data_IF_346145106117
#
_entry.id   IF_346145106117
#
_cell.length_a   1.000
_cell.length_b   1.000
_cell.length_c   1.000
_cell.angle_alpha   90.00
_cell.angle_beta   90.00
_cell.angle_gamma   90.00
#
_symmetry.space_group_name_H-M   'P 1'
#
loop_
_entity.id
_entity.type
_entity.pdbx_description
1 polymer ?
#
# COMPACT_ATOMS: atom_id res chain seq x y z
N UNK A 1 -26.96 44.34 16.10
CA UNK A 1 -27.21 42.45 15.68
C UNK A 1 -25.78 41.86 15.41
N UNK A 2 -25.94 41.00 17.07
CA UNK A 2 -24.43 40.52 16.81
C UNK A 2 -24.54 38.81 17.03
N UNK A 3 -24.50 37.80 15.68
CA UNK A 3 -24.82 36.75 16.01
C UNK A 3 -23.44 36.38 17.03
N UNK A 4 -23.81 35.03 17.74
CA UNK A 4 -23.64 34.31 18.20
C UNK A 4 -23.16 33.16 17.75
N UNK A 5 -22.21 32.61 16.92
CA UNK A 5 -22.11 31.14 16.37
C UNK A 5 -21.83 30.30 17.80
N UNK A 6 -22.37 29.35 17.87
CA UNK A 6 -22.22 28.63 19.00
C UNK A 6 -21.27 27.33 18.15
N UNK A 7 -20.05 26.98 18.24
CA UNK A 7 -19.03 26.07 18.13
C UNK A 7 -19.64 25.14 18.91
N UNK A 8 -20.01 23.87 17.88
CA UNK A 8 -20.75 22.72 18.80
C UNK A 8 -18.85 22.03 18.65
N UNK A 9 -18.25 21.78 19.89
CA UNK A 9 -17.44 21.39 19.70
C UNK A 9 -17.39 19.51 19.97
N UNK A 10 -17.45 18.63 19.09
CA UNK A 10 -17.66 17.17 19.05
C UNK A 10 -16.22 16.65 19.57
N UNK A 11 -16.03 16.90 20.54
CA UNK A 11 -14.88 15.48 21.26
C UNK A 11 -14.97 13.99 21.02
N UNK A 12 -15.12 13.31 20.09
CA UNK A 12 -14.64 12.57 19.95
C UNK A 12 -13.20 11.83 20.24
N UNK A 13 -13.28 11.84 21.21
CA UNK A 13 -12.03 11.06 22.32
C UNK A 13 -12.73 10.05 22.87
N UNK A 14 -13.27 8.74 22.02
CA UNK A 14 -13.33 7.93 22.74
C UNK A 14 -11.84 7.32 23.38
N UNK A 15 -12.11 7.04 24.71
CA UNK A 15 -11.34 6.67 25.60
C UNK A 15 -10.92 5.19 25.74
N UNK A 16 -9.69 4.86 25.65
CA UNK A 16 -9.64 3.09 25.37
C UNK A 16 -9.84 2.53 26.17
N UNK A 17 -10.62 3.24 27.24
CA UNK A 17 -10.26 1.93 28.68
C UNK A 17 -11.94 0.93 28.23
N UNK A 18 -12.58 1.31 27.69
CA UNK A 18 -13.93 0.54 28.04
C UNK A 18 -13.91 -0.23 27.14
N UNK A 19 -13.01 -0.89 26.28
CA UNK A 19 -13.07 -1.99 25.11
C UNK A 19 -12.61 -3.67 26.31
N UNK A 20 -12.70 -3.39 27.16
CA UNK A 20 -11.95 -4.81 28.25
C UNK A 20 -13.85 -5.91 28.10
N UNK A 21 -14.26 -4.91 28.26
CA UNK A 21 -15.50 -5.41 28.67
C UNK A 21 -16.97 -6.69 28.20
N UNK A 22 -16.42 -6.84 26.49
CA UNK A 22 -16.90 -7.47 25.89
C UNK A 22 -15.88 -8.62 25.10
N UNK A 23 -15.69 -9.62 25.19
CA UNK A 23 -14.98 -10.91 24.65
C UNK A 23 -14.64 -11.09 22.94
N UNK A 24 -14.72 -10.16 22.31
CA UNK A 24 -14.27 -10.06 21.13
C UNK A 24 -13.45 -8.69 20.95
N UNK A 25 -11.84 -9.39 21.21
CA UNK A 25 -10.76 -8.95 20.69
C UNK A 25 -10.60 -8.32 19.74
N UNK A 26 -11.38 -7.18 19.74
CA UNK A 26 -11.42 -6.44 18.17
C UNK A 26 -9.96 -5.60 18.42
N UNK A 27 -9.16 -5.53 18.98
CA UNK A 27 -7.98 -4.65 19.41
C UNK A 27 -6.36 -6.09 19.78
N UNK A 28 -5.59 -6.76 18.44
CA UNK A 28 -4.92 -7.79 19.02
C UNK A 28 -3.30 -6.83 18.83
N UNK A 29 -3.34 -5.49 19.50
CA UNK A 29 -2.41 -4.42 19.50
C UNK A 29 -1.65 -4.13 20.46
N UNK A 30 -0.89 -4.23 20.70
CA UNK A 30 -0.16 -4.10 22.09
C UNK A 30 0.49 -2.69 22.50
N UNK A 31 0.34 -1.83 20.78
CA UNK A 31 1.55 -1.05 20.81
C UNK A 31 0.25 0.39 20.92
N UNK A 32 0.47 1.55 21.51
CA UNK A 32 -0.49 2.83 21.06
C UNK A 32 -0.09 3.66 20.41
N UNK A 33 0.49 4.29 19.63
CA UNK A 33 0.26 4.45 18.22
C UNK A 33 1.94 4.01 17.60
N UNK A 34 1.88 5.08 16.20
CA UNK A 34 2.66 4.49 14.83
C UNK A 34 4.14 5.50 14.68
N UNK A 35 3.92 6.70 15.84
CA UNK A 35 4.91 7.76 16.00
C UNK A 35 4.88 8.39 14.43
N UNK A 36 3.95 8.03 13.40
CA UNK A 36 3.90 8.76 12.14
C UNK A 36 2.58 10.12 12.40
N UNK A 37 3.09 11.07 11.59
CA UNK A 37 1.58 12.19 11.64
C UNK A 37 0.28 11.60 10.20
N UNK A 38 -0.39 11.23 11.09
CA UNK A 38 -2.06 11.09 10.54
C UNK A 38 -1.36 9.42 9.82
N UNK A 39 -1.05 8.50 9.77
CA UNK A 39 -0.98 7.32 10.12
C UNK A 39 -2.01 6.28 11.24
N UNK A 40 -3.07 6.10 11.51
CA UNK A 40 -3.62 5.75 12.50
C UNK A 40 -2.99 4.45 12.62
N UNK A 41 -3.55 3.96 14.17
CA UNK A 41 -3.02 2.48 14.66
C UNK A 41 -3.96 1.74 14.06
N UNK A 42 -3.89 -0.03 13.09
CA UNK A 42 -4.45 -0.67 12.50
C UNK A 42 -4.98 -2.09 13.92
N UNK A 43 -6.19 -2.16 14.14
CA UNK A 43 -6.11 -2.95 15.18
C UNK A 43 -5.88 -4.68 14.87
N UNK A 44 -6.21 -5.20 13.61
CA UNK A 44 -5.56 -5.95 13.25
C UNK A 44 -5.23 -6.11 11.68
N UNK A 45 -3.42 -5.85 11.98
CA UNK A 45 -3.48 -5.42 9.55
C UNK A 45 -3.44 -6.87 9.22
N UNK A 46 -3.04 -7.60 10.06
CA UNK A 46 -2.33 -8.79 8.89
C UNK A 46 -3.93 -9.53 7.96
N UNK A 47 -4.87 -9.93 8.90
CA UNK A 47 -6.19 -10.50 8.17
C UNK A 47 -6.23 -9.57 7.11
N UNK A 48 -6.13 -8.09 7.15
CA UNK A 48 -6.30 -6.90 6.62
C UNK A 48 -5.68 -7.01 5.42
N UNK A 49 -3.92 -6.46 5.23
CA UNK A 49 -2.98 -7.17 4.14
C UNK A 49 -3.35 -8.39 3.17
N UNK A 50 -3.97 -9.95 3.92
CA UNK A 50 -4.22 -11.29 3.34
C UNK A 50 -5.09 -10.66 2.46
N UNK A 51 -6.36 -9.83 3.33
CA UNK A 51 -7.60 -9.36 1.95
C UNK A 51 -7.44 -8.32 1.11
N UNK A 52 -6.49 -7.66 1.35
CA UNK A 52 -6.13 -6.29 0.11
C UNK A 52 -5.24 -7.27 -0.49
N UNK A 53 -4.50 -8.11 -0.31
CA UNK A 53 -3.17 -8.62 -1.56
C UNK A 53 -4.05 -9.68 -2.57
N UNK A 54 -5.04 -10.66 -2.02
CA UNK A 54 -6.19 -11.42 -2.61
C UNK A 54 -6.59 -10.68 -3.26
N UNK A 55 -7.36 -9.58 -2.96
CA UNK A 55 -7.97 -8.76 -3.56
C UNK A 55 -7.52 -7.98 -5.09
N UNK A 56 -6.41 -7.56 -4.86
CA UNK A 56 -5.28 -7.53 -5.76
C UNK A 56 -5.03 -8.26 -6.69
N UNK A 57 -4.64 -9.51 -6.29
CA UNK A 57 -4.25 -10.54 -7.20
C UNK A 57 -5.87 -10.87 -8.39
N UNK A 58 -6.70 -11.04 -7.83
CA UNK A 58 -8.06 -10.96 -8.35
C UNK A 58 -8.25 -9.85 -9.59
N UNK A 59 -7.91 -8.75 -9.37
CA UNK A 59 -7.36 -7.28 -10.27
C UNK A 59 -7.17 -7.59 -11.40
N UNK A 60 -5.77 -8.14 -11.08
CA UNK A 60 -4.69 -8.38 -11.64
C UNK A 60 -5.02 -8.98 -12.92
N UNK A 61 -5.90 -10.55 -12.55
CA UNK A 61 -6.18 -11.44 -13.70
C UNK A 61 -7.03 -10.68 -14.63
N UNK A 62 -7.35 -9.71 -14.51
CA UNK A 62 -8.17 -8.56 -16.20
C UNK A 62 -7.34 -8.57 -16.92
N UNK A 63 -5.96 -8.01 -16.22
CA UNK A 63 -4.86 -7.59 -17.48
C UNK A 63 -4.46 -9.03 -17.88
N UNK A 64 -3.95 -8.57 -19.22
CA UNK A 64 -2.89 -9.41 -20.39
C UNK A 64 -2.00 -10.13 -19.56
N UNK A 65 -1.96 -11.39 -19.64
CA UNK A 65 -0.76 -11.86 -18.86
C UNK A 65 0.76 -12.06 -19.52
N UNK A 66 0.98 -11.40 -20.86
CA UNK A 66 2.04 -10.57 -21.47
C UNK A 66 2.39 -9.00 -21.06
N UNK A 67 1.28 -8.51 -20.17
CA UNK A 67 1.75 -7.30 -19.67
C UNK A 67 2.59 -7.57 -18.59
N UNK A 68 3.71 -6.33 -18.80
CA UNK A 68 4.80 -6.46 -18.07
C UNK A 68 4.78 -5.96 -16.61
N UNK A 69 3.85 -4.91 -16.06
CA UNK A 69 3.12 -4.67 -15.58
C UNK A 69 2.76 -5.74 -14.43
N UNK A 70 1.24 -6.46 -14.98
CA UNK A 70 1.12 -7.64 -14.37
C UNK A 70 1.99 -8.38 -13.86
N UNK A 71 2.81 -9.01 -14.55
CA UNK A 71 4.07 -9.95 -14.12
C UNK A 71 4.99 -9.42 -13.09
N UNK A 72 4.97 -8.09 -13.05
CA UNK A 72 6.08 -7.72 -11.61
C UNK A 72 5.34 -7.38 -10.55
N UNK A 73 3.85 -6.71 -10.76
CA UNK A 73 3.05 -6.43 -9.40
C UNK A 73 2.54 -7.97 -8.70
N UNK A 74 2.26 -9.02 -10.17
CA UNK A 74 1.74 -10.19 -9.47
C UNK A 74 2.70 -11.02 -8.59
N UNK A 75 4.21 -10.94 -8.96
CA UNK A 75 5.41 -11.39 -8.13
C UNK A 75 5.28 -10.82 -6.96
N UNK A 76 5.80 -9.74 -6.87
CA UNK A 76 5.77 -8.66 -5.58
C UNK A 76 4.61 -9.36 -4.74
N UNK A 77 3.30 -9.34 -5.26
CA UNK A 77 2.05 -9.41 -4.27
C UNK A 77 2.03 -10.75 -3.83
N UNK A 78 2.46 -11.80 -4.27
CA UNK A 78 2.39 -13.20 -4.26
C UNK A 78 3.55 -13.14 -3.02
N UNK A 79 4.76 -12.90 -3.39
CA UNK A 79 5.74 -12.97 -2.41
C UNK A 79 5.27 -12.51 -1.14
N UNK A 80 4.48 -11.18 -0.91
CA UNK A 80 4.10 -10.49 0.50
C UNK A 80 3.54 -11.37 0.48
N UNK A 81 2.40 -12.06 0.31
CA UNK A 81 1.57 -12.99 0.69
C UNK A 81 1.90 -13.76 1.09
N UNK A 82 2.55 -14.62 0.46
CA UNK A 82 3.05 -15.85 0.94
C UNK A 82 3.88 -15.79 3.05
N UNK A 83 4.51 -14.54 2.55
CA UNK A 83 5.07 -13.66 4.28
C UNK A 83 3.87 -13.48 4.78
N UNK A 84 2.65 -12.63 4.41
CA UNK A 84 1.47 -13.07 5.26
C UNK A 84 0.76 -14.11 5.83
N UNK A 85 1.04 -14.69 4.97
CA UNK A 85 0.60 -16.37 5.46
C UNK A 85 1.20 -16.92 5.88
N UNK A 86 2.55 -17.05 6.16
CA UNK A 86 3.72 -17.87 6.84
C UNK A 86 3.31 -17.52 8.26
N UNK A 87 2.94 -16.38 8.40
CA UNK A 87 2.85 -15.88 10.03
C UNK A 87 1.58 -15.92 10.57
N UNK A 88 0.55 -16.10 9.37
CA UNK A 88 -0.75 -15.68 9.90
C UNK A 88 -1.35 -17.05 10.14
N UNK A 89 -1.12 -17.55 11.37
CA UNK A 89 -1.75 -18.49 12.81
C UNK A 89 -3.08 -17.97 13.40
N UNK A 90 -3.99 -19.32 13.49
CA UNK A 90 -5.18 -19.33 14.42
C UNK A 90 -4.71 -18.45 16.13
N UNK A 91 -3.51 -19.01 16.53
CA UNK A 91 -2.83 -18.28 17.56
C UNK A 91 -2.78 -16.62 17.46
N UNK A 92 -2.07 -16.41 16.65
CA UNK A 92 -1.71 -14.43 16.17
C UNK A 92 -3.30 -14.15 16.33
N UNK A 93 -4.17 -14.65 15.81
CA UNK A 93 -5.35 -14.03 15.89
C UNK A 93 -6.22 -14.03 17.08
N UNK A 94 -5.70 -15.01 18.20
CA UNK A 94 -6.12 -14.56 19.30
C UNK A 94 -5.54 -14.10 20.66
N UNK A 95 -4.15 -13.68 20.36
CA UNK A 95 -3.40 -13.33 21.30
C UNK A 95 -2.87 -11.92 20.76
N UNK A 96 -2.91 -10.75 21.56
CA UNK A 96 -2.27 -9.15 21.20
C UNK A 96 -0.57 -9.45 21.00
N UNK A 97 -0.03 -10.18 22.35
CA UNK A 97 1.65 -10.67 22.24
C UNK A 97 2.23 -11.35 20.95
N UNK A 98 1.43 -12.65 20.36
CA UNK A 98 1.86 -13.33 19.38
C UNK A 98 1.73 -12.82 18.15
N UNK A 99 0.36 -11.81 17.92
CA UNK A 99 -0.14 -11.24 16.87
C UNK A 99 1.72 -9.54 16.62
N UNK A 100 1.79 -9.12 17.66
CA UNK A 100 2.77 -8.45 17.23
C UNK A 100 3.93 -8.56 17.00
N UNK A 101 4.61 -10.01 17.68
CA UNK A 101 5.65 -10.78 17.01
C UNK A 101 5.33 -11.24 15.68
N UNK A 102 4.62 -11.71 14.93
CA UNK A 102 4.06 -11.86 13.91
C UNK A 102 4.59 -11.03 12.85
N UNK A 103 3.74 -9.45 13.27
CA UNK A 103 3.90 -8.90 12.57
C UNK A 103 5.40 -7.78 12.56
N UNK A 104 6.30 -8.32 13.69
CA UNK A 104 7.63 -7.99 13.78
C UNK A 104 8.60 -8.89 12.63
N UNK A 105 7.80 -9.99 12.31
CA UNK A 105 8.44 -11.51 11.63
C UNK A 105 7.98 -10.26 10.08
N UNK A 106 7.00 -10.14 9.78
CA UNK A 106 6.43 -9.77 8.70
C UNK A 106 7.46 -8.55 8.12
N UNK A 107 7.35 -7.63 9.13
CA UNK A 107 7.89 -6.15 8.39
C UNK A 107 9.60 -6.34 8.17
N UNK A 108 10.18 -7.26 9.14
CA UNK A 108 11.40 -7.81 9.27
C UNK A 108 11.72 -8.37 7.88
N UNK A 109 10.99 -9.07 7.20
CA UNK A 109 11.17 -9.95 6.23
C UNK A 109 10.23 -8.79 4.32
N UNK A 110 9.61 -8.11 4.64
CA UNK A 110 9.27 -7.37 3.91
C UNK A 110 9.66 -6.47 3.66
N UNK A 111 11.09 -5.67 4.51
CA UNK A 111 11.55 -4.60 4.53
C UNK A 111 11.09 -2.82 3.87
N UNK A 112 10.20 -2.94 4.54
CA UNK A 112 9.41 -1.92 3.77
C UNK A 112 8.62 -0.49 4.45
N UNK A 113 9.37 -0.18 5.77
CA UNK A 113 8.45 0.28 7.13
C UNK A 113 7.50 -0.68 7.79
N UNK A 114 6.56 0.32 8.58
CA UNK A 114 5.68 0.08 9.35
C UNK A 114 4.70 -1.00 8.68
N UNK A 115 3.73 -1.91 9.31
CA UNK A 115 2.82 -2.90 8.55
C UNK A 115 1.68 -1.83 8.55
N UNK A 116 1.51 -0.12 8.81
CA UNK A 116 -0.13 0.38 8.56
C UNK A 116 0.67 1.10 6.95
N UNK A 117 1.94 0.97 6.88
CA UNK A 117 2.34 1.67 5.96
C UNK A 117 2.29 0.75 4.56
N UNK A 118 2.31 -0.43 4.99
CA UNK A 118 2.21 -1.62 3.85
C UNK A 118 0.90 -1.48 3.62
N UNK A 119 -0.33 -1.65 4.62
CA UNK A 119 -1.93 -1.54 3.89
C UNK A 119 -2.23 -0.41 3.09
N UNK A 120 -1.14 0.46 3.34
CA UNK A 120 -1.70 1.92 2.70
C UNK A 120 -1.07 1.29 1.11
N UNK A 121 0.38 0.72 0.79
CA UNK A 121 0.97 0.57 -0.15
C UNK A 121 0.08 -0.23 -0.82
N UNK A 122 -0.68 -1.28 0.15
CA UNK A 122 -1.72 -2.50 -0.58
C UNK A 122 -3.02 -1.85 -0.92
N UNK A 123 -3.14 -0.72 -0.30
CA UNK A 123 -4.18 -0.07 -0.90
C UNK A 123 -4.53 0.66 -2.29
N UNK A 124 -2.77 1.52 -2.35
CA UNK A 124 -2.39 2.41 -3.55
C UNK A 124 -2.38 1.12 -4.98
N UNK A 125 -1.19 0.27 -4.44
CA UNK A 125 -1.36 -0.59 -5.66
C UNK A 125 -2.94 -1.47 -6.61
N UNK A 126 -3.59 -1.42 -5.15
CA UNK A 126 -5.33 -1.94 -5.92
C UNK A 126 -5.78 -0.79 -6.75
N UNK A 127 -5.79 0.70 -6.18
CA UNK A 127 -6.23 1.51 -6.35
C UNK A 127 -5.09 1.39 -8.37
N UNK A 128 -4.12 1.58 -8.12
CA UNK A 128 -2.94 1.70 -9.23
C UNK A 128 -3.63 0.52 -10.71
N UNK A 129 -4.04 -0.58 -9.15
CA UNK A 129 -4.35 -1.62 -10.66
C UNK A 129 -5.51 -1.53 -11.82
N UNK A 130 -6.84 -0.73 -10.91
CA UNK A 130 -7.84 -0.48 -11.03
C UNK A 130 -8.07 0.74 -12.29
N UNK A 131 -6.91 1.39 -12.24
CA UNK A 131 -6.81 2.63 -12.78
C UNK A 131 -5.95 1.89 -14.44
N UNK A 132 -5.39 0.88 -14.05
CA UNK A 132 -4.25 0.34 -15.30
C UNK A 132 -4.88 -0.16 -16.18
N UNK A 133 -6.11 -0.59 -15.71
CA UNK A 133 -7.17 -1.53 -16.67
C UNK A 133 -7.94 -0.50 -17.76
N UNK A 134 -7.87 0.56 -17.47
CA UNK A 134 -8.36 1.97 -18.32
C UNK A 134 -7.71 2.49 -18.90
N UNK A 135 -6.55 2.75 -18.48
CA UNK A 135 -4.92 3.18 -19.31
C UNK A 135 -4.29 2.67 -20.53
N UNK A 136 -4.38 0.96 -19.79
CA UNK A 136 -4.27 0.05 -21.08
C UNK A 136 -2.52 0.09 -21.43
N UNK A 137 -1.29 0.53 -20.39
CA UNK A 137 -0.03 0.95 -20.72
C UNK A 137 0.76 0.02 -21.28
N UNK A 138 0.09 -1.39 -21.23
CA UNK A 138 0.30 -2.56 -22.48
C UNK A 138 0.41 -2.16 -24.08
N UNK A 139 -0.27 -1.31 -24.02
CA UNK A 139 -0.39 -1.18 -25.91
C UNK A 139 0.62 -0.08 -26.34
N UNK A 140 1.00 -0.52 -27.80
CA UNK A 140 1.81 0.14 -28.03
C UNK A 140 2.06 2.00 -28.02
N UNK A 141 3.17 2.69 -28.07
CA UNK A 141 2.96 3.85 -27.93
C UNK A 141 1.85 4.49 -29.24
N UNK A 142 0.78 5.43 -28.24
CA UNK A 142 -0.09 6.22 -29.18
C UNK A 142 0.47 6.93 -30.25
N UNK A 143 1.66 7.74 -30.05
CA UNK A 143 2.47 8.68 -30.64
C UNK A 143 3.84 8.96 -30.47
N UNK A 144 4.67 8.44 -31.45
CA UNK A 144 6.12 8.04 -31.40
C UNK A 144 6.79 9.11 -31.66
N UNK A 145 8.10 9.61 -30.61
CA UNK A 145 8.59 10.53 -30.61
C UNK A 145 8.85 11.36 -32.29
N UNK A 146 8.62 12.38 -32.17
CA UNK A 146 9.08 13.53 -33.78
C UNK A 146 10.78 13.32 -33.86
N UNK A 147 11.28 13.33 -34.78
CA UNK A 147 13.10 13.50 -34.92
C UNK A 147 13.65 14.46 -34.07
N UNK A 148 14.62 14.20 -33.49
CA UNK A 148 15.36 15.25 -32.86
C UNK A 148 14.47 15.73 -31.55
N UNK A 149 13.85 14.69 -30.83
CA UNK A 149 12.71 15.24 -29.46
C UNK A 149 13.59 15.39 -28.54
N UNK A 150 14.68 13.55 -28.86
CA UNK A 150 15.20 13.04 -27.49
C UNK A 150 16.42 13.12 -28.02
N UNK A 151 16.81 14.37 -28.61
CA UNK A 151 18.45 14.88 -29.31
C UNK A 151 18.93 14.92 -27.74
N UNK A 152 20.19 14.82 -27.03
CA UNK A 152 20.76 15.91 -25.84
C UNK A 152 21.52 16.24 -26.71
N UNK A 153 21.67 17.81 -25.98
CA UNK A 153 23.20 18.51 -26.06
C UNK A 153 24.34 17.79 -26.17
N UNK A 154 25.02 18.10 -27.50
CA UNK A 154 26.50 17.26 -28.16
C UNK A 154 27.29 18.64 -28.10
N UNK A 155 28.24 19.00 -27.54
CA UNK A 155 29.93 19.98 -27.32
C UNK A 155 29.53 19.68 -29.18
N UNK A 156 29.89 18.64 -29.22
CA UNK A 156 30.73 18.43 -30.57
C UNK A 156 29.69 18.98 -32.10
N UNK A 157 28.47 18.77 -32.02
CA UNK A 157 27.16 19.51 -32.95
C UNK A 157 27.79 21.50 -32.61
N UNK A 158 27.82 21.53 -31.45
CA UNK A 158 27.75 23.02 -31.07
C UNK A 158 29.07 23.42 -31.43
N UNK A 159 30.52 23.12 -31.54
CA UNK A 159 31.55 23.47 -31.85
C UNK A 159 31.57 23.14 -33.31
N UNK A 160 30.29 22.90 -34.27
CA UNK A 160 30.80 22.85 -35.66
C UNK A 160 31.70 21.70 -36.14
N UNK A 161 32.06 20.25 -35.24
CA UNK A 161 32.37 19.57 -36.04
C UNK A 161 31.92 18.44 -35.76
N UNK A 162 30.71 18.49 -36.29
CA UNK A 162 30.00 17.23 -36.55
C UNK A 162 30.27 16.75 -38.28
N UNK A 163 30.20 15.90 -38.46
CA UNK A 163 29.91 15.45 -40.20
C UNK A 163 28.67 15.32 -40.18
N UNK A 164 28.72 16.12 -41.71
CA UNK A 164 27.15 15.38 -42.36
C UNK A 164 26.48 14.78 -43.19
#
# INVERSE_FOLDING_TARGET
MFATRFARYFATAVRCEDLISKGNNKYLRTAKSTFVAGLPLHPNPLPALEAKYTHTLKVLQVLPASSVFRQSSEAVTQHRLDIVRTELSEQTQQDANANENAISIVTGKIDSGLVEELLEQAHDELGLAAKMIDWKPYEPLEVPAPPNQWKPFSMQEAAGEGNH
#
